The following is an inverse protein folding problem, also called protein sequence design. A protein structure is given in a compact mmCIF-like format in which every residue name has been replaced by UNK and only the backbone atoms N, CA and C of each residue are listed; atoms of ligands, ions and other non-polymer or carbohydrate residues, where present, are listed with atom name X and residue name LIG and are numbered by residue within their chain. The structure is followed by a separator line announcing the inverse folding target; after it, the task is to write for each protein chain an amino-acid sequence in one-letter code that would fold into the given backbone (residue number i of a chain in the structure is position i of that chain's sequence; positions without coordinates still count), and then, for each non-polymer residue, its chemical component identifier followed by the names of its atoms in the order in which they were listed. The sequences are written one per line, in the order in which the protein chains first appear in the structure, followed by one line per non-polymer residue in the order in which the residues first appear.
data_IF_687558532143
#
_entry.id   IF_687558532143
#
_cell.length_a   1.000
_cell.length_b   1.000
_cell.length_c   1.000
_cell.angle_alpha   90.00
_cell.angle_beta   90.00
_cell.angle_gamma   90.00
#
_symmetry.space_group_name_H-M   'P 1'
#
loop_
_entity.id
_entity.type
_entity.pdbx_description
1 polymer ?
#
# COMPACT_ATOMS: atom_id res chain seq x y z
N UNK A 1 -11.28 -6.17 24.20
CA UNK A 1 -11.48 -5.47 22.39
C UNK A 1 -9.91 -5.22 21.69
N UNK A 2 -9.60 -6.15 20.83
CA UNK A 2 -8.62 -5.93 19.89
C UNK A 2 -8.51 -5.05 19.31
N UNK A 3 -7.61 -3.59 19.13
CA UNK A 3 -8.19 -2.50 18.61
C UNK A 3 -7.83 -2.83 16.65
N UNK A 4 -8.98 -3.29 16.33
CA UNK A 4 -8.79 -3.16 14.66
C UNK A 4 -8.41 -2.87 13.76
N UNK A 5 -7.93 -1.30 13.84
CA UNK A 5 -6.98 -0.45 13.52
C UNK A 5 -5.34 -1.08 13.63
N UNK A 6 -5.27 -1.26 14.92
CA UNK A 6 -3.88 -1.59 15.65
C UNK A 6 -3.84 -2.96 14.20
N UNK A 7 -4.51 -3.79 14.46
CA UNK A 7 -4.53 -4.84 13.98
C UNK A 7 -3.89 -5.05 12.41
N UNK A 8 -4.46 -4.24 11.77
CA UNK A 8 -4.69 -4.32 10.40
C UNK A 8 -3.38 -3.52 9.72
N UNK A 9 -3.06 -2.15 10.84
CA UNK A 9 -1.52 -1.31 10.50
C UNK A 9 -0.62 -2.25 10.65
N UNK A 10 -0.64 -3.10 11.61
CA UNK A 10 0.08 -4.39 11.97
C UNK A 10 0.31 -5.47 10.92
N UNK A 11 -0.72 -5.56 10.12
CA UNK A 11 -0.89 -6.79 8.98
C UNK A 11 -0.10 -6.29 7.90
N UNK A 12 -0.46 -4.65 7.53
CA UNK A 12 0.35 -3.77 6.77
C UNK A 12 1.38 -3.67 6.40
N UNK A 13 1.63 -3.26 7.70
CA UNK A 13 3.74 -2.64 7.91
C UNK A 13 4.76 -3.88 7.06
N UNK A 14 4.77 -4.66 6.96
CA UNK A 14 5.44 -5.95 6.37
C UNK A 14 5.23 -5.45 4.86
N UNK A 15 4.41 -6.11 4.23
CA UNK A 15 3.45 -5.83 3.05
C UNK A 15 4.46 -4.39 2.50
N UNK A 16 3.72 -2.80 3.09
CA UNK A 16 4.61 -1.64 2.82
C UNK A 16 5.74 -1.59 2.48
N UNK A 17 6.51 -1.90 3.68
CA UNK A 17 7.89 -2.09 3.86
C UNK A 17 8.89 -2.57 2.83
N UNK A 18 7.71 -3.45 2.19
CA UNK A 18 8.70 -4.74 1.09
C UNK A 18 8.35 -3.77 -0.55
N UNK A 19 6.85 -3.17 -0.50
CA UNK A 19 6.26 -2.85 -1.52
C UNK A 19 7.35 -1.39 -2.14
N UNK A 20 7.64 -1.00 -1.12
CA UNK A 20 8.39 0.73 -0.78
C UNK A 20 9.63 0.25 -1.49
N UNK A 21 10.14 -0.82 -0.37
CA UNK A 21 12.15 -1.71 -1.35
C UNK A 21 11.56 -1.98 -2.63
N UNK A 22 10.89 -2.84 -2.90
CA UNK A 22 10.60 -2.78 -4.07
C UNK A 22 10.63 -1.88 -5.62
N UNK A 23 9.42 -0.66 -5.19
CA UNK A 23 9.49 0.42 -5.99
C UNK A 23 11.18 0.88 -6.12
N UNK A 24 11.38 1.67 -5.33
CA UNK A 24 12.42 1.96 -4.83
C UNK A 24 13.45 1.25 -5.92
N UNK A 25 13.42 -0.35 -6.30
CA UNK A 25 14.39 -1.13 -6.69
C UNK A 25 14.29 -1.04 -8.12
N UNK A 26 12.68 -0.97 -8.50
CA UNK A 26 12.63 -0.88 -9.40
C UNK A 26 12.86 0.32 -10.13
N UNK A 27 13.35 1.60 -10.32
CA UNK A 27 13.66 2.57 -10.29
C UNK A 27 15.20 2.10 -11.30
N UNK A 28 15.78 1.31 -11.29
CA UNK A 28 17.04 0.74 -11.37
C UNK A 28 17.46 -0.14 -12.24
N UNK A 29 16.41 -1.60 -11.93
CA UNK A 29 16.25 -2.49 -11.81
C UNK A 29 15.01 -3.25 -12.60
N UNK A 30 14.35 -3.41 -13.57
CA UNK A 30 13.14 -3.88 -13.76
C UNK A 30 12.82 -5.08 -13.68
N UNK A 31 14.20 -6.04 -13.11
CA UNK A 31 13.62 -7.44 -12.42
C UNK A 31 12.67 -7.44 -11.37
N UNK A 32 12.85 -6.05 -10.56
CA UNK A 32 11.78 -5.50 -9.51
C UNK A 32 10.73 -5.53 -9.55
N UNK A 33 10.00 -5.39 -10.76
CA UNK A 33 8.47 -5.25 -10.92
C UNK A 33 7.61 -6.36 -10.84
N UNK A 34 8.81 -7.50 -10.22
CA UNK A 34 7.89 -9.11 -10.21
C UNK A 34 7.93 -8.68 -8.54
N UNK A 35 8.34 -8.15 -7.90
CA UNK A 35 8.42 -7.79 -6.99
C UNK A 35 7.34 -6.94 -6.24
N UNK A 36 7.49 -5.81 -7.10
CA UNK A 36 6.45 -4.71 -6.79
C UNK A 36 5.42 -5.38 -7.13
N UNK A 37 4.81 -5.86 -7.98
CA UNK A 37 3.42 -7.08 -8.19
C UNK A 37 2.75 -7.41 -7.16
N UNK A 38 3.67 -8.99 -6.56
CA UNK A 38 3.76 -9.50 -5.26
C UNK A 38 3.28 -8.79 -4.14
N UNK A 39 4.06 -7.88 -3.91
CA UNK A 39 3.58 -7.09 -2.70
C UNK A 39 2.35 -5.91 -2.86
N UNK A 40 1.81 -5.63 -4.06
CA UNK A 40 1.07 -5.10 -4.22
C UNK A 40 -0.33 -5.49 -3.90
N UNK A 41 -0.37 -7.04 -4.82
CA UNK A 41 -0.95 -8.02 -4.35
C UNK A 41 -1.38 -8.48 -2.79
N UNK A 42 -0.24 -8.18 -2.26
CA UNK A 42 -0.61 -8.80 -0.51
C UNK A 42 -1.18 -8.01 0.32
N UNK A 43 -0.96 -6.26 -0.61
CA UNK A 43 -1.87 -5.18 0.48
C UNK A 43 -3.10 -5.63 -0.60
N UNK A 44 -3.07 -5.74 -1.12
CA UNK A 44 -5.18 -5.92 -1.97
C UNK A 44 -5.75 -7.11 -1.18
N UNK A 45 -5.13 -8.01 -0.91
CA UNK A 45 -5.59 -8.85 -0.30
C UNK A 45 -6.10 -8.49 1.51
N UNK A 46 -5.10 -7.87 1.90
CA UNK A 46 -5.22 -7.08 3.32
C UNK A 46 -6.44 -5.93 3.03
N UNK A 47 -6.36 -4.74 2.31
CA UNK A 47 -7.18 -3.99 2.09
C UNK A 47 -8.76 -4.52 1.86
N UNK A 48 -8.66 -5.99 0.99
CA UNK A 48 -10.58 -6.76 0.92
C UNK A 48 -10.93 -7.00 2.16
N UNK A 49 -10.45 -6.85 3.17
CA UNK A 49 -11.33 -7.26 4.41
C UNK A 49 -11.91 -6.35 4.94
N UNK A 50 -11.73 -5.02 4.28
CA UNK A 50 -13.19 -4.10 4.57
C UNK A 50 -12.62 -2.80 5.66
N UNK A 51 -13.31 -1.97 6.42
CA UNK A 51 -12.92 -1.10 7.59
C UNK A 51 -14.04 -1.84 8.59
N UNK A 52 -14.70 -3.15 8.51
CA UNK A 52 -15.08 -3.71 9.85
C UNK A 52 -14.67 -3.42 11.02
N UNK A 53 -15.19 -3.08 11.80
CA UNK A 53 -14.56 -2.20 13.32
C UNK A 53 -13.37 -1.35 13.34
N UNK A 54 -13.59 -0.75 12.39
CA UNK A 54 -12.45 0.50 12.09
C UNK A 54 -13.49 1.89 11.84
N UNK A 55 -13.50 2.75 12.86
CA UNK A 55 -14.10 4.09 12.93
C UNK A 55 -13.24 5.25 12.48
N UNK A 56 -11.70 4.77 12.46
CA UNK A 56 -10.88 5.93 12.10
C UNK A 56 -11.04 6.49 10.40
N UNK A 57 -11.13 7.88 10.79
CA UNK A 57 -11.62 8.61 9.40
C UNK A 57 -10.78 8.45 7.96
N UNK A 58 -9.51 8.37 8.55
CA UNK A 58 -8.38 8.44 7.24
C UNK A 58 -8.09 7.35 6.86
N UNK A 59 -8.27 6.02 8.00
CA UNK A 59 -7.86 4.77 7.48
C UNK A 59 -9.03 4.54 6.03
N UNK A 60 -10.11 4.78 6.90
CA UNK A 60 -11.53 4.13 5.56
C UNK A 60 -11.26 4.90 4.69
N UNK A 61 -11.10 6.24 4.46
CA UNK A 61 -10.74 6.89 3.55
C UNK A 61 -9.58 6.61 2.63
N UNK A 62 -8.20 6.08 2.63
CA UNK A 62 -7.46 5.54 2.40
C UNK A 62 -7.53 3.85 1.73
N UNK A 63 -8.30 3.25 1.88
CA UNK A 63 -9.58 1.91 2.10
C UNK A 63 -10.20 2.43 0.91
N UNK A 64 -10.92 3.21 1.01
CA UNK A 64 -11.98 3.71 -0.26
C UNK A 64 -11.01 3.32 -1.44
N UNK A 65 -10.18 3.99 -1.20
CA UNK A 65 -9.17 4.25 -2.92
C UNK A 65 -8.03 3.39 -3.40
N UNK A 66 -7.67 2.38 -2.33
CA UNK A 66 -6.81 1.88 -2.10
C UNK A 66 -6.96 0.70 -2.98
N UNK A 67 -7.66 0.00 -3.63
CA UNK A 67 -7.75 -1.10 -5.04
C UNK A 67 -7.20 -0.59 -6.08
N UNK A 68 -7.82 1.16 -6.30
CA UNK A 68 -7.84 1.53 -7.52
C UNK A 68 -6.24 1.76 -7.72
N UNK A 69 -5.58 2.50 -6.50
CA UNK A 69 -4.06 3.29 -6.63
C UNK A 69 -2.93 1.45 -6.92
N UNK A 70 -3.15 0.01 -5.95
CA UNK A 70 -2.85 -0.51 -6.07
C UNK A 70 -2.73 -1.32 -7.80
N UNK A 71 -3.71 -1.41 -7.92
CA UNK A 71 -3.99 -2.09 -9.58
C UNK A 71 -3.30 -1.16 -10.30
N UNK A 72 -3.50 0.53 -10.41
CA UNK A 72 -2.40 1.19 -11.02
C UNK A 72 -0.72 0.92 -10.72
N UNK A 73 -0.29 1.07 -9.44
CA UNK A 73 0.80 0.28 -9.21
C UNK A 73 0.99 -1.02 -10.27
N UNK A 74 0.41 -2.04 -9.99
CA UNK A 74 0.42 -3.09 -10.67
C UNK A 74 0.51 -2.92 -11.99
N UNK A 75 -0.22 -2.51 -12.84
CA UNK A 75 -0.74 -2.25 -14.19
C UNK A 75 0.78 -1.13 -15.02
N UNK A 76 1.17 -0.71 -13.90
CA UNK A 76 2.43 0.07 -14.07
C UNK A 76 3.73 -0.91 -14.11
N UNK A 77 3.67 -1.58 -12.88
CA UNK A 77 4.76 -2.46 -13.02
C UNK A 77 4.76 -4.14 -14.19
N UNK A 78 3.66 -4.40 -14.86
CA UNK A 78 3.43 -4.78 -15.65
C UNK A 78 3.80 -4.57 -17.21
N UNK A 79 3.76 -3.57 -17.14
CA UNK A 79 4.17 -2.21 -18.23
C UNK A 79 6.02 -2.19 -18.22
N UNK A 80 6.28 -2.44 -17.09
CA UNK A 80 7.64 -1.92 -16.68
C UNK A 80 8.00 -0.21 -16.34
N UNK A 81 6.59 0.34 -16.36
CA UNK A 81 6.31 1.96 -16.20
C UNK A 81 6.63 2.70 -14.96
N UNK A 82 8.04 2.80 -14.53
CA UNK A 82 8.59 2.84 -13.57
C UNK A 82 7.94 4.53 -13.30
N UNK A 83 7.69 5.35 -13.76
CA UNK A 83 7.18 6.82 -13.60
C UNK A 83 5.55 6.87 -13.23
N UNK A 84 4.65 5.80 -13.66
CA UNK A 84 3.46 5.10 -13.16
C UNK A 84 3.73 4.52 -12.14
N UNK A 85 4.65 3.53 -11.48
CA UNK A 85 4.56 2.94 -10.28
C UNK A 85 4.86 3.67 -9.31
N UNK A 86 5.80 4.71 -9.56
CA UNK A 86 6.26 5.89 -8.65
C UNK A 86 4.95 7.03 -8.29
N UNK A 87 4.22 7.17 -9.32
CA UNK A 87 3.23 7.95 -9.16
C UNK A 87 2.62 7.88 -8.72
N UNK A 88 1.98 6.74 -8.67
CA UNK A 88 0.58 5.85 -8.16
C UNK A 88 0.97 5.84 -6.26
N UNK A 89 2.34 5.13 -6.35
CA UNK A 89 3.34 5.08 -5.18
C UNK A 89 3.53 6.01 -4.07
N UNK A 90 3.35 7.08 -4.28
CA UNK A 90 3.66 8.37 -3.66
C UNK A 90 2.71 9.35 -4.23
N UNK A 91 1.84 9.72 -4.27
CA UNK A 91 0.36 9.81 -4.59
C UNK A 91 -0.21 10.50 -2.47
N UNK A 92 0.14 11.83 -2.60
CA UNK A 92 0.04 12.25 -1.23
C UNK A 92 -1.24 11.64 -0.70
N UNK A 93 -2.56 11.45 -1.64
CA UNK A 93 -3.98 11.81 -0.97
C UNK A 93 -4.11 10.05 -0.74
N UNK A 94 -3.84 9.46 -1.94
CA UNK A 94 -4.03 8.12 -1.95
C UNK A 94 -3.13 6.92 -1.57
N UNK A 95 -1.54 7.34 -1.60
CA UNK A 95 -0.77 6.43 -1.68
C UNK A 95 -0.61 5.87 -0.65
N UNK A 96 1.04 5.53 -0.63
CA UNK A 96 1.30 4.66 0.79
C UNK A 96 1.70 5.62 1.85
N UNK A 97 1.59 7.20 1.58
CA UNK A 97 1.74 8.21 2.53
C UNK A 97 0.93 8.62 3.13
N UNK A 98 -0.70 8.42 2.28
CA UNK A 98 -1.72 8.44 2.90
C UNK A 98 -2.25 7.06 4.32
N UNK A 99 -1.51 6.07 3.64
CA UNK A 99 -1.56 5.13 4.82
C UNK A 99 -1.12 4.96 5.62
N UNK A 100 0.28 5.50 5.77
CA UNK A 100 1.77 5.90 6.88
C UNK A 100 0.48 7.04 8.06
N UNK A 101 0.17 8.17 7.50
CA UNK A 101 -0.66 9.38 8.30
C UNK A 101 -2.40 8.47 8.96
N UNK A 102 -2.99 7.91 8.39
CA UNK A 102 -3.63 6.51 8.91
C UNK A 102 -3.29 5.61 9.98
N UNK A 103 -2.25 5.24 9.79
CA UNK A 103 -1.83 4.64 10.54
C UNK A 103 -0.66 4.73 11.85
N UNK A 104 -0.32 6.10 11.52
CA UNK A 104 0.45 7.08 12.79
C UNK A 104 0.04 6.57 14.01
N UNK A 105 1.30 6.36 14.90
CA UNK A 105 0.97 5.92 16.34
C UNK A 105 0.81 4.42 17.03
N UNK A 106 0.91 3.53 15.88
CA UNK A 106 0.57 2.20 15.68
C UNK A 106 2.36 1.71 15.79
N UNK A 107 2.46 0.60 16.26
CA UNK A 107 3.78 -0.26 16.59
C UNK A 107 4.29 -0.18 14.62
N UNK A 108 5.44 0.20 14.50
CA UNK A 108 6.16 -0.36 13.15
C UNK A 108 5.52 1.02 11.95
N UNK A 109 4.61 2.15 12.37
CA UNK A 109 4.66 3.20 11.74
C UNK A 109 4.70 5.05 11.76
#
# INVERSE_FOLDING_TARGET
MADALAERCTMLGGPVIGLMQAVMGSQVNAIRFVEVIERAREIQRIVARGTEGIDDPAYTRWVATAPVVLDEIIDGAEHRDRDRVWAAFSDPERGMNALAAACTGQPGW
#
